data_IF_362339142469
#
_entry.id   IF_362339142469
#
_cell.length_a   1.000
_cell.length_b   1.000
_cell.length_c   1.000
_cell.angle_alpha   90.00
_cell.angle_beta   90.00
_cell.angle_gamma   90.00
#
_symmetry.space_group_name_H-M   'P 1'
#
loop_
_entity.id
_entity.type
_entity.pdbx_description
1 polymer ?
#
# COMPACT_ATOMS: atom_id res chain seq x y z
N UNK A 1 12.93 22.99 37.16
CA UNK A 1 12.86 21.85 36.34
C UNK A 1 11.90 21.62 35.87
N UNK A 2 11.64 21.59 34.58
CA UNK A 2 10.49 21.35 33.86
C UNK A 2 10.74 19.61 32.90
N UNK A 3 9.54 18.84 33.87
CA UNK A 3 10.15 17.56 33.52
C UNK A 3 10.04 17.19 31.90
N UNK A 4 11.01 16.07 32.17
CA UNK A 4 10.47 15.82 30.43
C UNK A 4 9.66 15.40 29.78
N UNK A 5 8.85 16.11 28.94
CA UNK A 5 7.39 15.17 28.45
C UNK A 5 6.72 15.95 29.05
N UNK A 6 6.12 17.04 29.50
CA UNK A 6 5.25 18.13 29.91
C UNK A 6 4.88 18.91 28.73
N UNK A 7 3.63 18.87 27.89
CA UNK A 7 3.20 19.13 27.13
C UNK A 7 3.04 18.86 25.78
N UNK A 8 3.98 17.79 25.65
CA UNK A 8 3.96 17.21 23.80
C UNK A 8 2.93 16.15 23.88
N UNK A 9 2.83 16.74 22.58
CA UNK A 9 1.69 15.49 21.83
C UNK A 9 1.73 13.80 22.01
N UNK A 10 0.57 13.57 22.72
CA UNK A 10 0.51 11.88 22.73
C UNK A 10 1.06 11.04 22.03
N UNK A 11 1.43 11.21 20.85
CA UNK A 11 1.72 10.42 19.64
C UNK A 11 3.61 10.72 19.55
N UNK A 12 3.88 11.93 19.80
CA UNK A 12 4.80 11.50 20.06
C UNK A 12 5.68 10.63 21.22
N UNK A 13 4.96 11.46 22.35
CA UNK A 13 5.38 10.22 23.64
C UNK A 13 5.20 8.42 23.08
N UNK A 14 3.80 8.41 22.61
CA UNK A 14 3.91 6.88 21.74
C UNK A 14 5.32 6.61 20.80
N UNK A 15 5.95 7.13 20.14
CA UNK A 15 6.91 6.92 19.02
C UNK A 15 8.32 7.38 19.75
N UNK A 16 8.59 7.37 20.83
CA UNK A 16 9.52 8.00 21.63
C UNK A 16 10.82 7.21 21.71
N UNK A 17 10.26 5.95 21.66
CA UNK A 17 11.16 4.95 21.65
C UNK A 17 11.98 5.00 19.99
N UNK A 18 11.62 5.08 18.86
CA UNK A 18 12.19 5.47 18.01
C UNK A 18 12.98 6.97 17.87
N UNK A 19 13.40 7.11 19.18
CA UNK A 19 14.25 8.80 19.20
C UNK A 19 14.92 8.79 20.48
N UNK A 20 15.03 7.49 21.32
CA UNK A 20 15.23 7.44 22.79
C UNK A 20 16.92 7.82 22.84
N UNK A 21 17.86 7.65 21.49
CA UNK A 21 19.20 8.32 21.30
C UNK A 21 19.02 9.52 20.86
N UNK A 22 18.40 10.25 20.70
CA UNK A 22 18.12 11.43 20.00
C UNK A 22 19.17 12.41 21.11
N UNK A 23 19.95 13.20 20.74
CA UNK A 23 21.26 14.50 21.18
C UNK A 23 20.88 15.64 20.83
N UNK A 24 20.22 16.45 21.19
CA UNK A 24 20.23 18.00 21.40
C UNK A 24 21.01 18.86 22.07
N UNK A 25 21.64 20.21 21.46
CA UNK A 25 22.74 21.02 22.22
C UNK A 25 21.66 21.59 23.25
N UNK A 26 22.51 21.90 24.43
CA UNK A 26 21.96 22.56 25.31
C UNK A 26 21.23 23.89 24.93
N UNK A 27 21.17 24.59 24.21
CA UNK A 27 20.64 25.86 23.83
C UNK A 27 19.52 25.82 22.84
N UNK A 28 19.04 24.46 22.27
CA UNK A 28 18.09 24.06 21.47
C UNK A 28 16.89 24.01 22.09
N UNK A 29 15.96 24.37 21.81
CA UNK A 29 14.30 24.07 22.44
C UNK A 29 13.75 23.12 21.49
N UNK A 30 13.75 22.04 21.38
CA UNK A 30 13.95 20.75 20.56
C UNK A 30 12.26 20.81 20.81
N UNK A 31 11.96 20.89 21.92
CA UNK A 31 10.46 20.64 22.68
C UNK A 31 9.70 21.43 21.35
N UNK A 32 9.84 22.62 21.09
CA UNK A 32 8.76 23.68 20.25
C UNK A 32 9.30 23.12 18.37
N UNK A 33 10.06 22.28 18.38
CA UNK A 33 10.20 21.48 17.64
C UNK A 33 9.58 20.24 16.81
N UNK A 34 9.19 19.41 18.55
CA UNK A 34 8.23 18.62 17.98
C UNK A 34 6.80 19.49 18.12
N UNK A 35 6.62 20.61 18.63
CA UNK A 35 5.18 21.22 18.82
C UNK A 35 4.78 21.77 17.06
N UNK A 36 5.90 21.99 16.33
CA UNK A 36 5.83 22.68 14.73
C UNK A 36 5.63 21.55 13.55
N UNK A 37 6.23 20.57 14.18
CA UNK A 37 6.65 19.43 13.04
C UNK A 37 6.06 17.86 12.84
N UNK A 38 6.11 17.75 14.41
CA UNK A 38 5.50 16.70 14.48
C UNK A 38 3.66 16.57 14.75
N UNK A 39 2.93 15.38 14.16
CA UNK A 39 1.49 15.17 13.88
C UNK A 39 0.93 14.90 15.01
N UNK A 40 -0.23 16.15 15.45
CA UNK A 40 -1.12 15.80 16.74
C UNK A 40 -1.85 14.66 16.73
N UNK A 41 -1.98 13.84 15.99
CA UNK A 41 -2.30 12.59 15.63
C UNK A 41 -2.30 11.22 14.46
N UNK A 42 -1.88 10.27 15.39
CA UNK A 42 -1.84 9.58 14.54
C UNK A 42 -2.04 9.03 13.11
N UNK A 43 -3.64 9.65 12.71
CA UNK A 43 -3.98 9.56 11.76
C UNK A 43 -3.47 11.01 10.24
N UNK A 44 -2.82 12.12 11.17
CA UNK A 44 -1.73 12.79 10.37
C UNK A 44 -0.46 12.61 10.22
N UNK A 45 -0.17 11.58 10.98
CA UNK A 45 1.12 10.85 11.04
C UNK A 45 0.91 10.04 9.77
N UNK A 46 0.28 8.94 9.50
CA UNK A 46 0.09 7.71 8.82
C UNK A 46 -0.48 8.47 7.43
N UNK A 47 -1.47 10.09 7.01
CA UNK A 47 -1.53 10.42 5.83
C UNK A 47 -0.08 11.26 5.45
N UNK A 48 1.17 12.01 6.50
CA UNK A 48 2.04 12.61 6.27
C UNK A 48 3.22 11.43 5.39
N UNK A 49 3.54 10.13 6.31
CA UNK A 49 4.14 9.10 5.58
C UNK A 49 3.19 8.69 4.10
N UNK A 50 1.96 8.41 4.15
CA UNK A 50 1.18 7.84 3.06
C UNK A 50 1.92 9.23 1.80
N UNK A 51 1.90 10.39 2.28
CA UNK A 51 2.39 11.55 1.04
C UNK A 51 3.61 11.42 0.57
N UNK A 52 4.58 11.23 1.68
CA UNK A 52 6.10 10.96 1.43
C UNK A 52 6.20 9.65 0.39
N UNK A 53 5.46 8.77 0.74
CA UNK A 53 5.42 7.24 0.06
C UNK A 53 5.08 7.90 -1.31
N UNK A 54 3.95 8.33 -1.17
CA UNK A 54 3.54 8.19 -2.78
C UNK A 54 4.80 9.59 -3.76
N UNK A 55 5.33 10.66 -2.99
CA UNK A 55 6.15 11.39 -3.82
C UNK A 55 7.16 10.79 -4.28
N UNK A 56 7.59 10.07 -3.38
CA UNK A 56 8.60 9.00 -3.77
C UNK A 56 8.50 8.42 -5.19
N UNK A 57 7.34 7.02 -4.66
CA UNK A 57 7.07 6.30 -6.00
C UNK A 57 7.02 7.41 -7.21
N UNK A 58 5.90 8.35 -7.50
CA UNK A 58 5.96 9.20 -8.13
C UNK A 58 6.94 10.31 -9.18
N UNK A 59 8.06 10.79 -8.30
CA UNK A 59 9.35 11.00 -8.84
C UNK A 59 10.24 10.13 -9.62
N UNK A 60 10.14 8.63 -9.03
CA UNK A 60 10.75 7.56 -9.25
C UNK A 60 10.47 7.34 -10.76
N UNK A 61 9.15 7.08 -11.05
CA UNK A 61 8.10 6.75 -12.03
C UNK A 61 8.71 8.06 -12.79
N UNK A 62 8.62 9.50 -12.94
CA UNK A 62 8.99 10.26 -13.56
C UNK A 62 10.51 10.54 -14.06
N UNK A 63 11.47 10.16 -13.50
CA UNK A 63 12.40 10.29 -13.77
C UNK A 63 12.76 9.16 -14.78
N UNK A 64 12.01 7.58 -14.43
CA UNK A 64 12.29 6.90 -15.60
C UNK A 64 11.73 6.78 -16.91
N UNK A 65 11.02 7.77 -16.49
CA UNK A 65 9.84 8.56 -17.99
C UNK A 65 10.89 9.60 -18.43
N UNK A 66 11.54 10.45 -17.79
CA UNK A 66 12.26 11.35 -18.01
C UNK A 66 13.92 10.96 -18.73
N UNK A 67 14.15 9.39 -18.93
CA UNK A 67 15.24 9.15 -18.78
C UNK A 67 15.06 7.94 -19.65
N UNK A 68 14.11 7.20 -20.16
CA UNK A 68 14.03 6.17 -20.79
C UNK A 68 12.47 5.85 -21.67
N UNK A 69 11.93 7.01 -21.80
CA UNK A 69 10.94 7.48 -22.57
C UNK A 69 9.21 7.24 -21.26
N UNK A 70 8.37 7.63 -21.78
CA UNK A 70 6.97 7.91 -21.19
C UNK A 70 6.21 5.76 -20.77
N UNK A 71 6.77 5.64 -21.84
CA UNK A 71 5.96 4.32 -21.95
C UNK A 71 6.96 3.11 -20.63
N UNK A 72 7.93 3.26 -20.40
CA UNK A 72 8.96 2.68 -19.45
C UNK A 72 7.91 3.19 -18.06
N UNK A 73 7.67 4.05 -17.68
CA UNK A 73 6.27 4.34 -16.16
C UNK A 73 5.94 3.39 -15.91
N UNK A 74 4.38 2.85 -16.67
CA UNK A 74 3.70 1.55 -16.14
C UNK A 74 4.49 0.23 -15.58
N UNK A 75 5.66 0.51 -16.66
CA UNK A 75 6.10 -1.29 -16.42
C UNK A 75 6.84 -1.10 -15.67
N UNK A 76 7.75 0.02 -15.26
CA UNK A 76 8.45 -0.23 -13.93
C UNK A 76 7.32 -0.25 -12.60
N UNK A 77 6.33 0.48 -13.00
CA UNK A 77 5.05 0.67 -11.66
C UNK A 77 5.09 -0.95 -11.61
N UNK A 78 4.75 -1.83 -12.32
CA UNK A 78 3.99 -2.98 -12.53
C UNK A 78 4.95 -3.99 -12.13
N UNK A 79 6.24 -3.70 -12.39
CA UNK A 79 7.60 -4.63 -11.51
C UNK A 79 7.69 -4.50 -10.18
N UNK A 80 7.62 -3.30 -9.85
CA UNK A 80 8.28 -2.95 -8.72
C UNK A 80 6.90 -3.22 -7.72
N UNK A 81 5.21 -2.66 -7.79
CA UNK A 81 4.70 -3.22 -7.68
C UNK A 81 4.39 -5.00 -7.28
N UNK A 82 4.61 -5.60 -8.08
CA UNK A 82 4.70 -6.95 -8.62
C UNK A 82 5.89 -7.38 -7.21
N UNK A 83 7.55 -7.23 -6.99
CA UNK A 83 8.15 -7.31 -6.44
C UNK A 83 7.72 -7.12 -5.08
N UNK A 84 7.28 -5.91 -4.47
CA UNK A 84 6.62 -5.25 -3.10
C UNK A 84 5.89 -6.19 -2.50
N UNK A 85 5.19 -7.25 -3.41
CA UNK A 85 3.75 -7.92 -3.03
C UNK A 85 4.93 -8.79 -2.74
N UNK A 86 5.25 -9.74 -3.63
CA UNK A 86 6.39 -11.13 -3.84
C UNK A 86 7.37 -10.70 -1.80
N UNK A 87 7.81 -9.81 -1.52
CA UNK A 87 8.75 -9.44 -0.75
C UNK A 87 8.11 -9.31 0.91
N UNK A 88 6.71 -8.77 0.50
CA UNK A 88 5.25 -8.39 1.95
C UNK A 88 4.63 -9.96 2.02
N UNK A 89 4.71 -11.02 1.00
CA UNK A 89 4.18 -12.00 1.22
C UNK A 89 5.30 -12.66 1.98
N UNK A 90 6.53 -12.78 1.42
CA UNK A 90 7.64 -13.71 1.91
C UNK A 90 7.77 -13.19 3.68
N UNK A 91 7.86 -11.82 4.06
CA UNK A 91 7.86 -11.46 5.39
C UNK A 91 6.94 -12.05 6.12
N UNK A 92 5.62 -12.10 5.79
CA UNK A 92 4.35 -12.70 6.58
C UNK A 92 4.58 -14.00 6.50
N UNK A 93 4.92 -15.02 6.10
CA UNK A 93 4.84 -16.50 5.76
C UNK A 93 6.75 -16.88 6.81
N UNK A 94 7.62 -15.75 6.85
CA UNK A 94 8.72 -15.57 8.08
C UNK A 94 7.95 -15.52 9.45
N UNK A 95 7.19 -15.06 9.67
CA UNK A 95 6.67 -14.49 10.47
C UNK A 95 5.55 -15.99 11.01
N UNK A 96 5.45 -16.05 12.71
CA UNK A 96 4.10 -16.78 13.25
C UNK A 96 3.08 -16.76 12.68
N UNK A 97 2.94 -16.13 11.72
CA UNK A 97 1.13 -16.11 11.16
C UNK A 97 0.72 -17.02 10.04
N UNK A 98 -0.22 -17.97 10.75
CA UNK A 98 -0.39 -19.30 10.02
C UNK A 98 -1.09 -18.38 8.97
N UNK A 99 -0.69 -18.61 7.38
CA UNK A 99 -1.75 -18.83 6.20
C UNK A 99 -2.01 -19.76 4.99
N UNK A 100 -3.13 -19.91 5.00
CA UNK A 100 -3.86 -20.93 4.04
C UNK A 100 -3.40 -20.92 2.77
N UNK A 101 -2.64 -21.56 2.16
CA UNK A 101 -2.42 -22.08 0.63
C UNK A 101 -4.24 -22.04 -0.34
N UNK A 102 -5.03 -20.97 0.32
CA UNK A 102 -6.49 -21.16 -0.09
C UNK A 102 -6.89 -19.98 -0.63
N UNK A 103 -8.14 -19.17 -1.17
CA UNK A 103 -7.95 -17.70 -1.10
C UNK A 103 -8.07 -16.81 -0.12
N UNK A 104 -8.73 -17.71 1.26
CA UNK A 104 -8.31 -16.87 2.34
C UNK A 104 -7.12 -16.38 3.06
N UNK A 105 -5.97 -17.31 2.68
CA UNK A 105 -4.76 -17.06 3.12
C UNK A 105 -4.36 -15.42 2.26
N UNK A 106 -4.85 -15.32 0.79
CA UNK A 106 -4.23 -14.36 0.03
C UNK A 106 -5.54 -13.05 0.71
N UNK A 107 -6.72 -13.72 0.23
CA UNK A 107 -7.42 -12.23 1.43
C UNK A 107 -6.85 -12.14 2.79
N UNK A 108 -5.72 -12.52 3.29
CA UNK A 108 -5.56 -12.11 4.24
C UNK A 108 -4.10 -11.57 4.68
N UNK A 109 -3.43 -11.47 3.21
CA UNK A 109 -2.37 -11.04 3.06
C UNK A 109 -3.03 -9.23 2.24
N UNK A 110 -4.36 -9.12 1.59
CA UNK A 110 -4.39 -8.33 1.31
C UNK A 110 -4.70 -7.40 2.74
N UNK A 111 -5.62 -7.87 3.18
CA UNK A 111 -6.07 -7.11 4.62
C UNK A 111 -4.91 -6.74 5.23
N UNK A 112 -3.96 -7.53 5.46
CA UNK A 112 -2.51 -7.02 5.84
C UNK A 112 -1.80 -6.01 5.69
N UNK A 113 -1.80 -5.94 3.99
CA UNK A 113 -1.29 -4.84 3.12
C UNK A 113 -2.05 -3.14 3.44
N UNK A 114 -3.38 -3.78 3.26
CA UNK A 114 -4.37 -2.16 3.78
C UNK A 114 -3.75 -1.85 4.97
N UNK A 115 -3.99 -2.45 6.02
CA UNK A 115 -4.34 -2.03 7.25
C UNK A 115 -2.70 -1.70 7.99
N UNK A 116 -1.31 -2.36 7.11
CA UNK A 116 -0.11 -1.94 7.75
C UNK A 116 0.37 -0.74 6.35
N UNK A 117 0.04 -0.41 5.46
CA UNK A 117 0.56 0.09 4.27
C UNK A 117 -0.42 1.01 3.57
N UNK A 118 -1.94 1.03 3.71
CA UNK A 118 -2.78 1.70 2.94
C UNK A 118 -3.53 2.17 3.98
N UNK A 119 -3.53 3.38 4.48
CA UNK A 119 -4.45 4.04 6.18
C UNK A 119 -5.67 5.00 4.95
N UNK A 120 -5.54 5.37 3.81
CA UNK A 120 -6.32 5.98 3.29
C UNK A 120 -7.58 4.82 2.70
N UNK A 121 -7.09 3.75 2.43
CA UNK A 121 -8.27 2.73 2.07
C UNK A 121 -9.31 1.82 3.13
N UNK A 122 -10.29 1.54 2.82
CA UNK A 122 -11.59 1.15 3.45
C UNK A 122 -11.67 -0.16 2.62
N UNK A 123 -12.03 -1.25 3.66
CA UNK A 123 -12.05 -3.05 3.07
C UNK A 123 -13.67 -2.99 3.15
N UNK A 124 -14.35 -3.52 2.32
CA UNK A 124 -15.69 -4.02 2.26
C UNK A 124 -15.11 -5.43 2.06
N UNK A 125 -15.50 -6.33 2.67
CA UNK A 125 -15.09 -8.10 2.71
C UNK A 125 -16.85 -8.45 2.50
N UNK A 126 -17.24 -8.58 0.94
CA UNK A 126 -18.47 -9.34 0.44
C UNK A 126 -18.69 -10.96 0.79
N UNK A 127 -17.57 -11.87 0.68
CA UNK A 127 -16.70 -13.25 0.93
C UNK A 127 -15.83 -13.50 1.09
N UNK A 128 -15.61 -14.11 2.32
CA UNK A 128 -14.27 -14.84 2.90
C UNK A 128 -14.41 -16.36 2.78
N UNK A 129 -14.94 -17.02 1.71
CA UNK A 129 -14.49 -18.51 1.67
C UNK A 129 -13.01 -19.35 1.28
N UNK A 130 -12.92 -20.45 1.33
CA UNK A 130 -11.54 -21.07 1.16
C UNK A 130 -11.63 -20.95 -0.42
N UNK A 131 -12.69 -21.11 -1.17
CA UNK A 131 -12.81 -21.20 -2.53
C UNK A 131 -12.83 -20.00 -3.05
N UNK A 132 -13.23 -18.84 -2.41
CA UNK A 132 -13.27 -17.67 -2.97
C UNK A 132 -13.18 -16.25 -2.32
N UNK A 133 -13.22 -15.02 -2.13
CA UNK A 133 -12.80 -14.09 -1.67
C UNK A 133 -13.09 -12.84 -2.22
N UNK A 134 -14.25 -12.13 -2.15
CA UNK A 134 -14.69 -10.93 -2.47
C UNK A 134 -14.66 -9.70 -1.71
N UNK A 135 -13.50 -8.58 -2.23
CA UNK A 135 -13.25 -7.41 -1.33
C UNK A 135 -13.48 -6.28 -2.36
N UNK A 136 -14.30 -5.57 -1.89
CA UNK A 136 -14.08 -3.81 -2.44
C UNK A 136 -12.97 -3.16 -1.82
N UNK A 137 -12.81 -2.26 -2.05
CA UNK A 137 -11.41 -1.32 -1.19
C UNK A 137 -12.17 0.33 -1.92
N UNK A 138 -12.39 0.95 -1.22
CA UNK A 138 -12.55 2.17 -1.35
C UNK A 138 -11.77 3.00 -0.84
N UNK A 139 -11.39 4.60 -1.02
CA UNK A 139 -11.01 5.40 -0.45
C UNK A 139 -10.38 6.49 -1.46
N UNK A 140 -9.10 6.69 -1.04
CA UNK A 140 -8.21 7.36 -1.62
C UNK A 140 -6.98 6.78 -2.28
N UNK A 141 -6.78 6.80 -3.51
CA UNK A 141 -5.68 6.50 -4.02
C UNK A 141 -4.27 7.60 -4.21
N UNK A 142 -3.56 7.10 -2.99
CA UNK A 142 -2.50 8.18 -3.07
C UNK A 142 -1.51 7.97 -4.05
N UNK A 143 -1.21 6.79 -4.88
CA UNK A 143 -0.40 6.65 -6.33
C UNK A 143 -1.22 7.18 -7.26
N UNK A 144 -2.43 7.72 -7.40
CA UNK A 144 -3.20 8.53 -8.31
C UNK A 144 -3.14 10.11 -8.10
N UNK A 145 -3.24 10.29 -7.07
CA UNK A 145 -2.75 11.60 -6.38
C UNK A 145 -1.33 11.66 -6.94
N UNK A 146 -0.28 11.40 -6.42
CA UNK A 146 0.99 12.26 -7.10
C UNK A 146 0.80 11.93 -8.50
N UNK A 147 0.74 11.02 -9.41
CA UNK A 147 1.06 10.63 -10.81
C UNK A 147 -0.07 11.77 -11.54
N UNK A 148 -0.92 11.97 -11.15
CA UNK A 148 -1.98 13.58 -11.22
C UNK A 148 -1.23 14.88 -10.32
N UNK A 149 -0.63 14.85 -10.16
CA UNK A 149 -0.15 16.18 -9.40
C UNK A 149 1.34 16.29 -10.62
N UNK A 150 1.59 15.35 -10.84
CA UNK A 150 3.27 14.97 -12.25
C UNK A 150 2.56 15.39 -13.59
N UNK A 151 1.59 14.73 -13.59
CA UNK A 151 1.16 15.03 -14.84
C UNK A 151 0.91 13.87 -16.28
N UNK A 152 1.33 12.09 -15.34
CA UNK A 152 1.65 11.11 -15.90
C UNK A 152 0.51 10.06 -15.54
N UNK A 153 -0.62 10.39 -15.29
CA UNK A 153 -1.73 9.50 -14.78
C UNK A 153 -2.22 8.98 -15.68
N UNK A 154 -2.52 9.41 -16.91
CA UNK A 154 -2.82 8.54 -18.58
C UNK A 154 -1.86 7.85 -18.62
N UNK A 155 -0.68 7.22 -17.86
CA UNK A 155 -0.13 6.32 -18.34
C UNK A 155 0.37 4.99 -17.55
N UNK A 156 -0.29 4.86 -16.36
CA UNK A 156 -0.27 3.90 -15.50
C UNK A 156 -2.08 3.43 -15.91
N UNK A 157 -1.80 2.01 -15.61
CA UNK A 157 -2.82 1.01 -15.74
C UNK A 157 -3.28 1.30 -14.47
N UNK A 158 -5.07 1.58 -14.15
CA UNK A 158 -5.44 1.74 -12.81
C UNK A 158 -6.63 -0.06 -12.91
N UNK A 159 -6.29 -0.52 -11.50
CA UNK A 159 -5.30 -0.08 -10.23
C UNK A 159 -3.86 -0.22 -10.12
N UNK A 160 -3.26 0.51 -9.80
CA UNK A 160 -1.61 -0.04 -10.07
C UNK A 160 -1.24 -1.11 -8.72
N UNK A 161 -2.26 -1.52 -8.02
CA UNK A 161 -2.06 -2.57 -6.91
C UNK A 161 -2.57 -3.61 -7.51
N UNK A 162 -3.13 -3.88 -8.84
CA UNK A 162 -2.91 -5.38 -9.36
C UNK A 162 -1.65 -5.91 -8.92
N UNK A 163 -0.89 -5.53 -9.91
CA UNK A 163 0.24 -6.39 -9.78
C UNK A 163 0.88 -6.88 -8.30
N UNK A 164 0.77 -5.84 -7.33
CA UNK A 164 1.06 -5.98 -6.04
C UNK A 164 0.47 -7.17 -4.96
N UNK A 165 -0.95 -7.20 -5.88
CA UNK A 165 -1.77 -8.17 -5.17
C UNK A 165 -1.56 -9.83 -6.07
N UNK A 166 -1.02 -9.66 -7.29
CA UNK A 166 -0.81 -10.73 -8.20
C UNK A 166 0.80 -11.38 -7.46
N UNK A 167 1.73 -10.38 -6.72
CA UNK A 167 3.06 -10.47 -6.30
C UNK A 167 2.87 -11.67 -4.79
N UNK A 168 1.39 -10.89 -4.65
CA UNK A 168 1.10 -12.03 -3.31
C UNK A 168 1.02 -13.33 -3.07
N UNK A 169 0.28 -13.29 -4.35
CA UNK A 169 -0.31 -14.64 -4.92
C UNK A 169 0.29 -15.54 -5.15
N UNK A 170 1.45 -15.34 -6.00
CA UNK A 170 2.54 -15.92 -6.51
C UNK A 170 3.51 -16.22 -5.39
N UNK A 171 3.82 -15.22 -4.55
CA UNK A 171 4.75 -15.92 -3.40
C UNK A 171 3.78 -16.67 -1.97
N UNK A 172 2.56 -16.77 -2.08
CA UNK A 172 1.73 -17.63 -1.49
C UNK A 172 1.86 -19.26 -2.35
N UNK A 173 1.73 -18.82 -3.54
CA UNK A 173 2.11 -20.26 -4.13
C UNK A 173 0.66 -20.78 -4.41
N UNK A 174 -0.47 -20.20 -4.65
CA UNK A 174 -2.05 -20.27 -4.75
C UNK A 174 -2.36 -19.95 -6.52
N UNK A 175 -1.25 -19.04 -6.99
CA UNK A 175 -1.91 -18.38 -8.56
C UNK A 175 -2.15 -19.57 -9.24
N UNK A 176 -1.64 -20.62 -9.10
CA UNK A 176 -2.16 -21.95 -9.88
C UNK A 176 -3.56 -22.56 -9.74
N UNK A 177 -3.93 -22.62 -8.40
CA UNK A 177 -5.58 -22.90 -8.63
C UNK A 177 -6.45 -22.23 -7.88
N UNK A 178 -6.10 -20.63 -8.00
CA UNK A 178 -6.67 -19.39 -7.80
C UNK A 178 -6.46 -18.29 -8.74
N UNK A 179 -7.27 -17.86 -9.33
CA UNK A 179 -7.20 -16.43 -10.03
C UNK A 179 -7.30 -15.07 -9.29
N UNK A 180 -7.26 -14.42 -9.41
CA UNK A 180 -7.10 -13.27 -9.10
C UNK A 180 -7.46 -12.16 -10.06
N UNK A 181 -8.28 -11.47 -9.72
CA UNK A 181 -9.04 -10.20 -10.58
C UNK A 181 -8.85 -9.31 -10.30
N UNK A 182 -8.31 -7.74 -10.25
CA UNK A 182 -8.96 -6.50 -9.71
C UNK A 182 -8.79 -5.45 -10.78
N UNK A 183 -10.59 -5.16 -10.67
CA UNK A 183 -11.14 -4.13 -11.73
C UNK A 183 -11.13 -2.94 -10.86
N UNK A 184 -11.21 -1.98 -11.64
CA UNK A 184 -11.98 -0.31 -11.22
C UNK A 184 -13.36 -0.33 -11.47
N UNK A 185 -13.73 0.48 -10.59
CA UNK A 185 -15.15 0.48 -10.47
C UNK A 185 -15.48 2.62 -11.09
N UNK A 186 -14.46 2.81 -10.08
CA UNK A 186 -14.31 4.44 -10.13
C UNK A 186 -13.54 4.84 -9.50
N UNK A 187 -12.94 5.63 -10.50
CA UNK A 187 -11.96 7.01 -9.88
C UNK A 187 -11.96 7.87 -10.37
N UNK A 188 -11.79 8.78 -9.57
CA UNK A 188 -12.15 10.73 -9.57
C UNK A 188 -11.19 11.61 -9.49
N UNK A 189 -11.23 12.72 -10.05
CA UNK A 189 -10.17 13.65 -10.08
C UNK A 189 -9.58 13.76 -8.54
N UNK A 190 -9.70 13.68 -7.47
CA UNK A 190 -9.88 13.89 -6.49
C UNK A 190 -9.01 12.75 -5.78
N UNK A 191 -8.63 11.75 -6.72
CA UNK A 191 -7.95 10.14 -6.55
C UNK A 191 -8.73 9.60 -5.80
N UNK A 192 -10.32 10.12 -5.56
CA UNK A 192 -11.52 8.56 -5.10
C UNK A 192 -11.40 7.38 -5.64
N UNK A 193 -10.63 6.41 -4.96
CA UNK A 193 -10.86 5.13 -5.60
C UNK A 193 -12.47 4.13 -5.50
N UNK A 194 -12.46 3.47 -5.86
CA UNK A 194 -13.47 2.08 -5.75
C UNK A 194 -13.09 0.86 -6.92
N UNK A 195 -12.41 -0.05 -5.85
CA UNK A 195 -11.55 -1.23 -6.82
C UNK A 195 -12.45 -2.57 -6.35
N UNK A 196 -12.44 -3.21 -7.24
CA UNK A 196 -12.86 -4.68 -7.20
C UNK A 196 -12.17 -5.85 -6.90
N UNK A 197 -12.33 -6.61 -6.18
CA UNK A 197 -10.87 -7.67 -6.21
C UNK A 197 -11.72 -8.88 -5.64
N UNK A 198 -11.21 -9.95 -6.95
CA UNK A 198 -12.05 -11.53 -6.71
C UNK A 198 -10.74 -12.42 -6.75
N UNK A 199 -11.01 -13.25 -5.71
CA UNK A 199 -9.84 -14.43 -5.75
C UNK A 199 -10.89 -15.43 -5.59
N UNK A 200 -10.70 -16.49 -7.04
CA UNK A 200 -11.31 -17.48 -6.88
C UNK A 200 -10.78 -18.69 -7.50
N UNK A 201 -11.36 -20.23 -6.81
CA UNK A 201 -10.63 -21.17 -7.57
C UNK A 201 -10.86 -21.25 -9.16
N UNK A 202 -10.02 -21.63 -9.77
CA UNK A 202 -9.77 -21.81 -11.16
C UNK A 202 -10.84 -23.58 -11.39
N UNK A 203 -11.64 -23.11 -11.79
CA UNK A 203 -12.64 -24.70 -12.28
C UNK A 203 -12.24 -25.20 -13.00
N UNK A 204 -11.85 -26.17 -13.25
CA UNK A 204 -11.14 -27.49 -14.41
C UNK A 204 -11.74 -27.25 -15.54
N UNK A 205 -12.56 -26.54 -16.10
CA UNK A 205 -13.13 -25.87 -17.35
C UNK A 205 -12.87 -24.76 -17.34
N UNK A 206 -11.56 -24.64 -18.59
CA UNK A 206 -11.37 -23.41 -19.63
C UNK A 206 -11.18 -22.49 -19.81
N UNK A 207 -9.67 -22.94 -20.02
CA UNK A 207 -8.94 -21.63 -20.60
C UNK A 207 -8.47 -22.92 -21.88
N UNK A 208 -9.04 -22.90 -23.39
CA UNK A 208 -8.66 -23.10 -24.09
C UNK A 208 -7.87 -21.70 -24.66
N UNK A 209 -6.85 -21.63 -25.12
CA UNK A 209 -6.53 -20.86 -26.10
C UNK A 209 -7.15 -19.97 -26.90
N UNK A 210 -7.62 -18.85 -27.10
CA UNK A 210 -7.85 -17.79 -28.28
C UNK A 210 -6.79 -17.91 -29.26
N UNK A 211 -6.75 -18.51 -29.95
CA UNK A 211 -5.39 -17.79 -31.33
C UNK A 211 -5.46 -16.92 -31.78
#
# INVERSE_FOLDING_TARGET
MNSPGKGLPETFLQAAALREHDRYPEDMDWQALVHAFFPDSVVGMAQSLSNITGAFYGLMLEQAGEMFGREHINRLSERMFYRLGRRMAARHMASQVQLERDARGLGRLVVAAIFTSSPEYRLHILEFGAEQVFIRITGADRYHRIARELGFEDVLQWPVLREFFRGLGDELGITERFALAMELVSLDDDSRCDYSLAIVRRSDRTLADPL
#
